data_IF_533928120748
#
_entry.id   IF_533928120748
#
_cell.length_a   1.000
_cell.length_b   1.000
_cell.length_c   1.000
_cell.angle_alpha   90.00
_cell.angle_beta   90.00
_cell.angle_gamma   90.00
#
_symmetry.space_group_name_H-M   'P 1'
#
loop_
_entity.id
_entity.type
_entity.pdbx_description
1 polymer ?
#
# COMPACT_ATOMS: atom_id res chain seq x y z
N UNK A 1 -4.03 10.00 5.70
CA UNK A 1 -4.30 8.65 4.64
C UNK A 1 -3.97 9.28 3.45
N UNK A 2 -3.37 8.39 2.18
CA UNK A 2 -2.75 8.97 1.27
C UNK A 2 -3.98 8.63 0.36
N UNK A 3 -4.80 9.20 -1.12
CA UNK A 3 -5.85 8.30 -1.73
C UNK A 3 -5.13 8.88 -3.03
N UNK A 4 -4.92 8.01 -4.07
CA UNK A 4 -4.42 8.38 -5.51
C UNK A 4 -5.93 8.55 -6.02
N UNK A 5 -5.96 9.33 -7.49
CA UNK A 5 -7.20 9.61 -8.15
C UNK A 5 -8.31 10.44 -7.67
N UNK A 6 -7.88 10.79 -6.42
CA UNK A 6 -8.73 11.98 -5.63
C UNK A 6 -9.61 13.11 -6.04
N UNK A 7 -9.16 13.14 -7.46
CA UNK A 7 -9.89 14.34 -8.09
C UNK A 7 -11.30 13.95 -8.55
N UNK A 8 -11.81 12.73 -8.36
CA UNK A 8 -12.98 12.36 -9.13
C UNK A 8 -13.45 10.73 -8.40
N UNK A 9 -14.94 10.58 -9.02
CA UNK A 9 -15.36 9.37 -8.51
C UNK A 9 -15.06 8.69 -6.99
N UNK A 10 -14.85 7.49 -7.37
CA UNK A 10 -14.95 6.61 -6.19
C UNK A 10 -13.82 7.46 -5.50
N UNK A 11 -12.39 7.74 -5.83
CA UNK A 11 -11.44 8.86 -5.01
C UNK A 11 -11.51 9.40 -4.41
N UNK A 12 -12.45 10.80 -5.01
CA UNK A 12 -13.00 11.45 -4.22
C UNK A 12 -14.26 11.54 -3.55
N UNK A 13 -15.38 10.08 -3.28
CA UNK A 13 -15.90 9.71 -2.29
C UNK A 13 -15.67 8.91 -1.48
N UNK A 14 -14.07 8.74 -1.35
CA UNK A 14 -13.35 8.13 -0.86
C UNK A 14 -12.61 8.77 0.05
N UNK A 15 -12.19 9.93 -0.05
CA UNK A 15 -11.83 10.90 0.13
C UNK A 15 -12.49 12.30 1.25
N UNK A 16 -13.77 11.75 0.78
CA UNK A 16 -14.97 12.72 1.79
C UNK A 16 -14.86 11.89 2.93
N UNK A 17 -15.41 10.31 2.65
CA UNK A 17 -15.96 10.05 3.96
C UNK A 17 -14.59 9.25 4.92
N UNK A 18 -13.59 9.69 4.31
CA UNK A 18 -12.50 9.43 5.19
C UNK A 18 -12.03 10.87 6.13
N UNK A 19 -12.12 11.65 5.56
CA UNK A 19 -12.44 13.29 6.17
C UNK A 19 -13.08 13.28 7.49
N UNK A 20 -14.41 12.83 7.06
CA UNK A 20 -15.70 12.62 7.54
C UNK A 20 -15.44 12.32 9.24
N UNK A 21 -14.24 10.85 9.02
CA UNK A 21 -13.96 10.09 10.29
C UNK A 21 -12.65 10.33 11.05
N UNK A 22 -12.44 11.73 10.53
CA UNK A 22 -11.19 12.44 11.26
C UNK A 22 -10.19 12.56 10.81
N UNK A 23 -9.82 11.80 9.33
CA UNK A 23 -8.56 11.47 8.81
C UNK A 23 -7.75 12.37 8.30
N UNK A 24 -6.62 13.11 8.57
CA UNK A 24 -6.14 13.77 7.50
C UNK A 24 -5.74 13.25 6.22
N UNK A 25 -6.45 14.25 4.81
CA UNK A 25 -6.48 13.43 3.89
C UNK A 25 -5.22 13.66 3.00
N UNK A 26 -4.11 13.26 2.13
CA UNK A 26 -3.29 13.13 0.96
C UNK A 26 -4.22 13.50 -0.35
N UNK A 27 -4.56 14.15 -0.83
CA UNK A 27 -5.12 14.48 -1.87
C UNK A 27 -4.20 14.51 -3.58
N UNK A 28 -4.34 13.12 -4.01
CA UNK A 28 -3.48 12.91 -5.28
C UNK A 28 -4.35 12.64 -6.85
N UNK A 29 -3.49 13.70 -7.39
CA UNK A 29 -4.02 13.47 -9.06
C UNK A 29 -3.24 14.67 -9.53
N UNK A 30 -3.40 14.22 -10.95
CA UNK A 30 -2.98 15.39 -11.85
C UNK A 30 -3.44 16.55 -11.80
N UNK A 31 -4.92 16.35 -11.76
CA UNK A 31 -5.36 17.70 -12.18
C UNK A 31 -5.84 18.96 -10.34
N UNK A 32 -5.01 19.72 -10.71
CA UNK A 32 -4.68 20.51 -9.48
C UNK A 32 -5.95 21.01 -8.87
N UNK A 33 -6.59 22.03 -9.90
CA UNK A 33 -8.25 22.67 -9.54
C UNK A 33 -9.03 21.66 -9.18
N UNK A 34 -9.70 20.54 -9.64
CA UNK A 34 -10.20 19.44 -9.01
C UNK A 34 -9.73 19.11 -7.45
N UNK A 35 -8.41 18.60 -7.52
CA UNK A 35 -7.76 18.32 -6.00
C UNK A 35 -8.72 19.61 -5.50
N UNK A 36 -8.07 20.90 -5.41
CA UNK A 36 -8.45 21.69 -4.74
C UNK A 36 -10.03 22.36 -4.14
N UNK A 37 -10.65 21.78 -5.24
CA UNK A 37 -12.24 21.86 -4.89
C UNK A 37 -12.32 20.75 -4.03
N UNK A 38 -12.04 19.71 -4.35
CA UNK A 38 -12.34 18.57 -3.02
C UNK A 38 -11.79 19.02 -1.91
N UNK A 39 -10.22 19.34 -1.63
CA UNK A 39 -10.04 20.05 -0.36
C UNK A 39 -11.15 20.52 0.42
N UNK A 40 -11.27 22.27 -0.25
CA UNK A 40 -12.26 23.17 -0.02
C UNK A 40 -13.58 22.49 0.44
N UNK A 41 -13.93 21.57 -0.17
CA UNK A 41 -15.12 20.89 0.37
C UNK A 41 -14.67 19.87 1.59
N UNK A 42 -13.84 19.52 2.00
CA UNK A 42 -13.12 18.52 2.78
C UNK A 42 -13.36 19.93 4.11
N UNK A 43 -12.44 20.71 3.76
CA UNK A 43 -12.33 21.72 5.07
C UNK A 43 -13.59 22.57 5.32
N UNK A 44 -14.25 23.07 4.28
CA UNK A 44 -15.79 23.51 4.59
C UNK A 44 -16.98 22.61 5.81
N UNK A 45 -16.13 21.11 5.50
CA UNK A 45 -17.31 20.61 6.36
C UNK A 45 -16.72 20.09 7.77
N UNK A 46 -15.53 20.83 8.20
CA UNK A 46 -14.07 20.59 9.43
C UNK A 46 -13.22 19.40 9.43
N UNK A 47 -12.75 18.59 7.80
CA UNK A 47 -12.61 17.61 8.14
C UNK A 47 -10.80 18.15 7.52
N UNK A 48 -9.65 17.60 7.45
CA UNK A 48 -8.34 18.50 7.00
C UNK A 48 -8.14 17.40 6.08
N UNK A 49 -7.13 18.12 4.59
CA UNK A 49 -6.76 17.51 3.45
C UNK A 49 -5.71 18.58 2.89
N UNK A 50 -4.91 17.75 2.47
CA UNK A 50 -3.94 18.60 1.55
C UNK A 50 -3.48 17.96 0.48
N UNK A 51 -3.26 18.78 -0.44
CA UNK A 51 -3.03 18.46 -2.57
C UNK A 51 -1.77 18.28 -2.63
N UNK A 52 -2.00 17.45 -3.22
CA UNK A 52 -0.71 16.93 -3.93
C UNK A 52 -0.74 16.65 -5.69
N UNK A 53 -0.54 17.13 -6.29
CA UNK A 53 0.03 17.18 -7.73
C UNK A 53 1.11 16.34 -7.98
N UNK A 54 0.28 15.32 -8.70
CA UNK A 54 1.35 14.12 -9.09
C UNK A 54 1.18 13.18 -10.31
N UNK A 55 1.64 13.10 -11.39
CA UNK A 55 1.61 11.80 -12.51
C UNK A 55 2.42 10.52 -11.99
N UNK A 56 1.67 9.62 -11.36
CA UNK A 56 2.02 8.44 -10.72
C UNK A 56 2.80 7.73 -12.32
N UNK A 57 2.77 8.27 -13.40
CA UNK A 57 3.93 7.40 -14.66
C UNK A 57 4.94 8.27 -14.76
N UNK A 58 5.35 9.40 -13.99
CA UNK A 58 6.52 9.72 -13.93
C UNK A 58 7.27 9.16 -12.67
N UNK A 59 8.08 8.37 -12.22
CA UNK A 59 8.91 8.03 -11.09
C UNK A 59 9.39 9.52 -10.52
N UNK A 60 9.86 10.00 -10.95
CA UNK A 60 10.75 11.33 -10.24
C UNK A 60 9.90 11.74 -9.61
N UNK A 61 8.96 12.24 -10.11
CA UNK A 61 7.57 13.08 -9.57
C UNK A 61 6.90 11.93 -8.42
N UNK A 62 6.68 10.92 -8.34
CA UNK A 62 6.42 10.08 -6.93
C UNK A 62 7.52 9.76 -6.35
N UNK A 63 8.52 10.11 -6.63
CA UNK A 63 9.77 9.70 -5.47
C UNK A 63 10.12 11.49 -4.70
N UNK A 64 10.00 12.67 -5.64
CA UNK A 64 9.79 13.92 -4.90
C UNK A 64 8.19 13.17 -4.31
N UNK A 65 7.78 13.45 -4.28
CA UNK A 65 6.65 12.82 -3.65
C UNK A 65 6.39 12.36 -2.21
N UNK A 66 7.21 11.44 -2.14
CA UNK A 66 7.40 9.98 -1.23
C UNK A 66 8.55 11.58 -0.52
N UNK A 67 9.27 12.02 -0.58
CA UNK A 67 10.37 12.68 0.46
C UNK A 67 9.45 13.76 0.84
N UNK A 68 8.47 14.12 0.13
CA UNK A 68 7.96 15.51 0.65
C UNK A 68 6.66 14.73 2.16
N UNK A 69 6.44 14.06 1.55
CA UNK A 69 4.97 13.22 2.43
C UNK A 69 6.33 12.52 3.70
N UNK A 70 7.15 12.52 3.70
CA UNK A 70 7.76 11.95 4.53
C UNK A 70 8.67 13.06 5.66
N UNK A 71 9.30 14.33 4.66
CA UNK A 71 9.56 15.40 5.83
C UNK A 71 8.53 15.88 6.20
N UNK A 72 7.23 16.79 5.70
CA UNK A 72 6.56 17.55 6.21
C UNK A 72 5.33 16.95 6.51
N UNK A 73 4.97 15.21 6.97
CA UNK A 73 3.90 14.61 7.37
C UNK A 73 4.84 13.41 8.12
N UNK A 74 6.25 13.39 8.36
CA UNK A 74 6.43 12.02 8.97
C UNK A 74 6.08 10.63 8.53
N UNK A 75 5.44 10.98 7.10
CA UNK A 75 5.06 9.74 6.19
C UNK A 75 3.62 8.92 6.17
N UNK A 76 2.93 8.30 5.84
CA UNK A 76 1.35 8.01 5.64
C UNK A 76 1.18 6.49 6.46
N UNK A 77 0.18 6.66 6.89
CA UNK A 77 0.06 5.73 7.69
C UNK A 77 -1.24 4.47 6.97
N UNK A 78 -1.87 5.17 5.78
CA UNK A 78 -2.69 4.31 5.04
C UNK A 78 -2.67 4.94 3.21
N UNK A 79 -2.53 4.21 2.73
CA UNK A 79 -2.25 4.50 0.94
C UNK A 79 -3.60 3.78 0.37
N UNK A 80 -3.95 4.12 -0.56
CA UNK A 80 -4.88 3.78 -1.21
C UNK A 80 -5.27 4.17 -2.78
N UNK A 81 -4.56 3.03 -3.40
CA UNK A 81 -4.31 3.19 -4.68
C UNK A 81 -5.17 3.06 -5.62
N UNK A 82 -6.21 3.54 -5.71
CA UNK A 82 -7.50 3.71 -6.24
C UNK A 82 -7.13 4.78 -7.98
N UNK A 83 -6.18 5.51 -8.25
CA UNK A 83 -6.14 5.91 -9.20
C UNK A 83 -6.08 4.90 -10.72
N UNK A 84 -6.75 5.20 -11.48
CA UNK A 84 -6.88 3.90 -12.83
C UNK A 84 -7.43 4.73 -13.89
N UNK A 85 -7.28 4.52 -15.02
CA UNK A 85 -7.94 4.13 -16.52
C UNK A 85 -8.47 3.05 -16.84
N UNK A 86 -9.60 3.13 -17.00
CA UNK A 86 -10.32 2.02 -17.69
C UNK A 86 -10.07 1.94 -19.64
N UNK A 87 -10.11 0.91 -20.12
CA UNK A 87 -10.12 1.02 -21.00
C UNK A 87 -11.48 0.53 -21.81
N UNK A 88 -12.56 0.70 -22.43
CA UNK A 88 -14.18 0.65 -22.44
C UNK A 88 -14.18 0.66 -24.17
N UNK A 89 -13.80 -0.37 -24.66
CA UNK A 89 -14.05 -0.36 -26.33
C UNK A 89 -14.02 -2.16 -26.38
N UNK A 90 -14.28 -2.10 -27.70
CA UNK A 90 -14.40 -3.26 -28.07
C UNK A 90 -13.56 -4.35 -28.76
N UNK A 91 -13.23 -5.71 -28.50
CA UNK A 91 -11.72 -6.13 -29.52
C UNK A 91 -11.23 -5.75 -30.89
N UNK A 92 -12.33 -5.71 -31.82
CA UNK A 92 -12.49 -5.04 -33.19
C UNK A 92 -11.86 -3.99 -33.28
N UNK A 93 -12.00 -2.97 -32.24
CA UNK A 93 -11.70 -1.46 -31.96
C UNK A 93 -10.23 -1.37 -31.48
N UNK A 94 -9.88 -2.61 -31.02
CA UNK A 94 -8.75 -2.75 -29.75
C UNK A 94 -7.36 -3.46 -30.55
N UNK A 95 -7.29 -4.11 -31.39
CA UNK A 95 -6.34 -4.88 -32.20
C UNK A 95 -5.31 -4.33 -32.43
N UNK A 96 -5.31 -2.68 -32.92
CA UNK A 96 -3.97 -2.09 -33.27
C UNK A 96 -3.55 -0.87 -32.79
N UNK A 97 -3.95 -1.00 -30.85
CA UNK A 97 -4.17 -0.20 -30.21
C UNK A 97 -3.33 -0.47 -29.25
N UNK A 98 -2.42 -1.11 -28.96
CA UNK A 98 -1.56 -1.36 -27.74
C UNK A 98 -1.32 -0.69 -26.71
N UNK A 99 -0.60 0.42 -27.27
CA UNK A 99 -0.67 1.57 -26.69
C UNK A 99 -1.52 2.39 -25.44
N UNK A 100 -2.60 1.38 -25.75
CA UNK A 100 -4.33 1.99 -24.37
C UNK A 100 -3.71 1.35 -23.14
N UNK A 101 -3.24 -0.01 -23.59
CA UNK A 101 -3.06 -0.93 -22.80
C UNK A 101 -1.69 -0.33 -21.56
N UNK A 102 -0.54 -0.32 -22.57
CA UNK A 102 0.55 0.27 -21.82
C UNK A 102 0.17 1.42 -20.83
N UNK A 103 -0.87 2.47 -21.11
CA UNK A 103 -1.56 3.66 -20.76
C UNK A 103 -1.87 3.50 -19.31
N UNK A 104 -2.56 2.26 -19.39
CA UNK A 104 -3.47 1.72 -18.47
C UNK A 104 -2.70 0.92 -17.61
N UNK A 105 -1.79 0.09 -17.81
CA UNK A 105 -0.19 -0.58 -16.91
C UNK A 105 0.27 0.87 -16.26
N UNK A 106 0.86 1.14 -17.02
CA UNK A 106 1.63 2.67 -16.25
C UNK A 106 0.64 2.99 -15.32
N UNK A 107 -0.21 3.29 -15.04
CA UNK A 107 -1.22 4.34 -14.19
C UNK A 107 -1.69 2.86 -12.72
N UNK A 108 -2.45 1.96 -13.71
CA UNK A 108 -3.20 1.15 -12.46
C UNK A 108 -2.39 -0.27 -11.65
N UNK A 109 -1.04 -0.09 -12.34
CA UNK A 109 0.02 -1.19 -11.75
C UNK A 109 1.12 -0.77 -11.76
N UNK A 110 2.09 0.16 -12.38
CA UNK A 110 2.97 0.65 -12.68
C UNK A 110 3.25 1.77 -11.25
N UNK A 111 2.21 2.14 -11.87
CA UNK A 111 1.92 3.94 -10.79
C UNK A 111 1.70 3.47 -9.29
N UNK A 112 0.99 2.39 -9.18
CA UNK A 112 0.31 1.88 -8.14
C UNK A 112 1.57 1.69 -7.41
N UNK A 113 2.27 0.32 -7.91
CA UNK A 113 3.36 -0.01 -7.19
C UNK A 113 4.95 0.53 -6.96
N UNK A 114 5.07 1.69 -7.95
CA UNK A 114 6.01 3.05 -7.39
C UNK A 114 5.82 3.71 -6.30
N UNK A 115 4.35 4.17 -6.28
CA UNK A 115 4.00 4.79 -4.95
C UNK A 115 3.69 4.06 -3.80
N UNK A 116 3.98 2.77 -4.03
CA UNK A 116 3.88 2.01 -2.70
C UNK A 116 4.96 1.64 -2.40
N UNK A 117 6.02 1.57 -3.21
CA UNK A 117 7.63 1.01 -2.84
C UNK A 117 8.52 2.21 -2.30
N UNK A 118 7.76 3.26 -3.24
CA UNK A 118 8.61 4.90 -2.17
C UNK A 118 7.60 5.48 -1.10
N UNK A 119 6.75 4.93 -0.91
CA UNK A 119 6.16 5.02 1.02
C UNK A 119 6.14 3.76 1.85
N UNK A 120 6.81 2.38 1.45
CA UNK A 120 7.12 1.66 1.89
C UNK A 120 8.57 1.68 3.16
N UNK A 121 9.15 2.33 3.00
CA UNK A 121 10.47 2.55 3.93
C UNK A 121 9.87 3.48 5.15
N UNK A 122 9.13 4.55 4.99
CA UNK A 122 8.63 5.37 6.19
C UNK A 122 7.27 4.46 6.61
N UNK A 123 6.58 3.45 5.88
CA UNK A 123 5.65 2.45 6.94
C UNK A 123 6.72 1.14 7.55
N UNK A 124 7.64 0.97 7.02
CA UNK A 124 8.58 0.05 7.87
C UNK A 124 8.93 0.47 9.24
N UNK A 125 9.82 2.17 9.29
CA UNK A 125 10.43 3.10 10.03
C UNK A 125 9.54 3.29 11.64
N UNK A 126 8.31 3.33 11.27
CA UNK A 126 6.94 3.62 11.65
C UNK A 126 6.54 2.14 12.53
N UNK A 127 6.74 1.19 12.21
CA UNK A 127 6.27 0.02 12.38
C UNK A 127 4.33 -0.21 12.10
N UNK A 128 3.73 0.87 11.42
CA UNK A 128 2.69 0.58 10.74
C UNK A 128 2.67 0.89 9.36
N UNK A 129 1.53 0.40 8.36
CA UNK A 129 1.05 1.14 7.39
C UNK A 129 -0.15 -0.09 6.66
N UNK A 130 -0.81 1.01 5.71
CA UNK A 130 -1.80 0.11 5.21
C UNK A 130 -1.80 0.09 4.26
N UNK A 131 -1.71 -0.81 2.98
CA UNK A 131 -2.04 -0.75 1.38
C UNK A 131 -3.29 -1.01 1.28
N UNK A 132 -4.13 -0.64 0.46
CA UNK A 132 -5.50 -0.80 -0.44
C UNK A 132 -5.27 -0.93 -1.28
N UNK A 133 -5.15 -1.72 -2.26
CA UNK A 133 -5.84 -1.65 -3.99
C UNK A 133 -6.71 -1.59 -4.28
N UNK A 134 -7.81 -0.38 -4.62
CA UNK A 134 -9.01 -0.65 -5.70
C UNK A 134 -9.08 -1.19 -6.85
N UNK A 135 -9.60 -2.16 -7.17
CA UNK A 135 -9.56 -2.93 -7.91
C UNK A 135 -11.31 -3.23 -8.87
N UNK A 136 -11.28 -3.07 -10.08
CA UNK A 136 -12.47 -3.55 -10.91
C UNK A 136 -12.94 -4.90 -10.58
N UNK A 137 -13.87 -5.12 -10.76
CA UNK A 137 -14.95 -6.57 -10.72
C UNK A 137 -13.91 -7.50 -12.29
N UNK A 138 -13.60 -6.83 -13.01
CA UNK A 138 -13.25 -7.08 -14.49
C UNK A 138 -12.02 -8.07 -14.30
N UNK A 139 -11.01 -7.59 -13.17
CA UNK A 139 -10.27 -8.66 -13.20
C UNK A 139 -10.63 -10.13 -12.45
N UNK A 140 -11.17 -9.78 -11.61
CA UNK A 140 -11.71 -11.51 -11.14
C UNK A 140 -12.85 -12.52 -12.56
N UNK A 141 -13.39 -12.10 -13.20
CA UNK A 141 -14.12 -13.06 -14.14
C UNK A 141 -13.23 -12.80 -15.34
N UNK A 142 -13.94 -13.96 -16.28
CA UNK A 142 -13.30 -14.68 -17.58
C UNK A 142 -14.25 -13.81 -18.66
N UNK A 143 -13.82 -12.55 -18.69
CA UNK A 143 -14.40 -12.06 -19.39
C UNK A 143 -14.24 -11.33 -20.63
N UNK A 144 -13.62 -11.85 -22.42
CA UNK A 144 -13.69 -11.83 -23.31
C UNK A 144 -13.31 -10.35 -23.52
N UNK A 145 -13.91 -9.69 -23.11
CA UNK A 145 -13.52 -8.10 -24.10
C UNK A 145 -12.73 -7.73 -22.95
N UNK A 146 -12.16 -8.14 -22.19
CA UNK A 146 -10.79 -7.74 -21.13
C UNK A 146 -9.86 -8.26 -20.92
N UNK A 147 -8.69 -8.55 -21.62
CA UNK A 147 -7.37 -9.18 -21.93
C UNK A 147 -6.33 -9.22 -20.84
N UNK A 148 -5.40 -9.79 -20.95
CA UNK A 148 -5.37 -11.44 -20.18
C UNK A 148 -4.97 -11.47 -18.64
N UNK A 149 -4.85 -12.53 -18.34
CA UNK A 149 -4.43 -13.08 -17.07
C UNK A 149 -3.12 -13.52 -16.71
N UNK A 150 -2.84 -13.22 -15.51
CA UNK A 150 -1.70 -14.30 -14.82
C UNK A 150 -2.44 -14.35 -13.39
N UNK A 151 -2.20 -15.46 -13.13
CA UNK A 151 -2.69 -16.35 -11.90
C UNK A 151 -1.67 -16.49 -11.12
N UNK A 152 -1.97 -16.17 -9.97
CA UNK A 152 -0.68 -16.27 -8.79
C UNK A 152 -1.95 -17.16 -7.27
N UNK A 153 -2.00 -18.02 -7.17
CA UNK A 153 -2.96 -19.01 -6.56
C UNK A 153 -3.32 -17.72 -4.89
N UNK A 154 -4.34 -17.79 -4.72
CA UNK A 154 -4.70 -17.31 -3.64
C UNK A 154 -4.77 -18.21 -2.22
N UNK A 155 -4.54 -18.60 -0.96
CA UNK A 155 -4.87 -19.57 0.26
C UNK A 155 -5.67 -18.72 0.69
N UNK A 156 -6.91 -19.23 1.87
CA UNK A 156 -7.78 -18.91 2.06
C UNK A 156 -7.45 -17.58 3.57
N UNK A 157 -7.92 -16.71 3.56
CA UNK A 157 -7.86 -15.47 4.53
C UNK A 157 -9.50 -15.53 5.59
N UNK A 158 -9.71 -15.31 6.62
CA UNK A 158 -10.47 -15.34 7.13
C UNK A 158 -11.28 -14.20 7.77
N UNK A 159 -12.47 -14.11 8.88
CA UNK A 159 -12.83 -12.64 8.48
C UNK A 159 -12.52 -11.63 9.19
N UNK A 160 -12.88 -10.91 8.36
CA UNK A 160 -12.53 -8.91 9.20
C UNK A 160 -13.57 -8.33 8.97
N UNK A 161 -14.24 -7.65 9.76
CA UNK A 161 -15.79 -7.09 10.18
C UNK A 161 -15.85 -5.73 9.74
N UNK A 162 -14.92 -5.05 9.54
CA UNK A 162 -14.88 -3.34 9.86
C UNK A 162 -14.79 -2.52 8.72
N UNK A 163 -14.04 -3.15 7.61
CA UNK A 163 -13.79 -2.38 6.20
C UNK A 163 -14.73 -3.19 5.10
N UNK A 164 -15.92 -4.14 5.34
CA UNK A 164 -16.70 -4.22 4.69
C UNK A 164 -17.89 -3.50 3.91
N UNK A 165 -18.34 -2.61 5.24
CA UNK A 165 -19.68 -1.87 4.95
C UNK A 165 -19.55 -0.81 4.53
N UNK A 166 -18.49 -0.18 3.76
CA UNK A 166 -18.56 0.61 2.49
C UNK A 166 -18.59 -0.38 1.11
N UNK A 167 -18.31 -0.92 0.80
CA UNK A 167 -18.53 -1.93 -0.26
C UNK A 167 -20.23 -2.51 -0.91
N UNK A 168 -21.19 -2.43 -0.44
CA UNK A 168 -22.36 -2.70 -0.30
C UNK A 168 -22.66 -2.15 -1.75
N UNK A 169 -22.43 -0.94 -2.91
CA UNK A 169 -22.97 -0.75 -3.71
C UNK A 169 -22.08 -0.68 -5.14
N UNK A 170 -21.91 -1.80 -5.44
CA UNK A 170 -21.09 -1.88 -7.15
C UNK A 170 -19.72 -2.32 -7.44
N UNK A 171 -19.44 -3.19 -8.13
CA UNK A 171 -18.41 -3.72 -8.54
C UNK A 171 -17.01 -3.31 -7.91
N UNK A 172 -16.27 -3.29 -7.43
CA UNK A 172 -15.26 -3.41 -6.35
C UNK A 172 -14.40 -3.94 -5.48
N UNK A 173 -13.40 -4.65 -5.76
CA UNK A 173 -12.91 -5.68 -4.80
C UNK A 173 -11.82 -4.98 -4.30
N UNK A 174 -11.95 -4.67 -2.70
CA UNK A 174 -10.60 -3.97 -2.31
C UNK A 174 -9.73 -5.11 -1.88
N UNK A 175 -8.40 -4.81 -2.11
CA UNK A 175 -7.26 -6.21 -1.53
C UNK A 175 -6.32 -5.55 -0.37
N UNK A 176 -6.23 -5.47 0.54
CA UNK A 176 -5.60 -4.87 2.05
C UNK A 176 -4.38 -5.52 2.51
N UNK A 177 -2.85 -4.91 2.17
CA UNK A 177 -1.47 -5.77 2.72
C UNK A 177 -0.98 -5.12 3.56
N UNK A 178 -0.96 -5.49 4.92
CA UNK A 178 -0.18 -5.05 5.89
C UNK A 178 1.30 -5.01 5.73
N UNK A 179 1.92 -3.77 6.59
CA UNK A 179 3.65 -3.85 6.17
C UNK A 179 4.47 -4.77 7.15
N UNK A 180 3.69 -5.85 8.01
CA UNK A 180 3.48 -6.61 8.89
C UNK A 180 3.59 -8.12 8.80
N UNK A 181 3.24 -8.19 7.33
CA UNK A 181 2.91 -9.48 6.66
C UNK A 181 3.63 -10.42 6.12
N UNK A 182 4.75 -9.97 6.31
CA UNK A 182 6.41 -10.54 5.65
C UNK A 182 7.07 -11.37 7.26
N UNK A 183 6.13 -12.11 7.66
CA UNK A 183 7.16 -13.02 8.53
C UNK A 183 7.16 -14.59 7.98
N UNK A 184 8.32 -14.97 7.93
CA UNK A 184 8.59 -17.00 7.51
C UNK A 184 8.77 -17.03 6.07
N UNK A 185 9.55 -16.81 5.55
CA UNK A 185 10.01 -17.74 4.24
C UNK A 185 11.67 -17.90 3.95
N UNK A 186 12.16 -18.83 5.38
CA UNK A 186 13.39 -19.31 5.54
C UNK A 186 13.85 -20.32 4.58
N UNK A 187 14.42 -20.22 3.73
CA UNK A 187 15.92 -20.99 3.58
C UNK A 187 16.96 -20.52 2.78
N UNK A 188 18.30 -20.80 2.76
CA UNK A 188 19.60 -21.07 1.98
C UNK A 188 19.77 -20.42 1.00
N UNK A 189 21.47 -19.40 1.70
CA UNK A 189 22.69 -19.42 1.43
C UNK A 189 23.23 -18.47 1.74
N UNK A 190 24.29 -18.56 2.59
CA UNK A 190 25.48 -19.22 2.53
C UNK A 190 26.83 -18.55 2.75
N UNK A 191 27.25 -18.04 3.06
CA UNK A 191 28.66 -17.22 3.34
C UNK A 191 28.87 -17.08 4.80
N UNK A 192 29.44 -17.90 5.26
CA UNK A 192 29.95 -17.22 6.64
C UNK A 192 31.22 -17.75 6.53
N UNK A 193 32.46 -16.41 6.01
CA UNK A 193 34.12 -16.36 5.91
C UNK A 193 33.80 -15.22 6.74
N UNK A 194 34.59 -14.47 7.91
CA UNK A 194 35.92 -14.75 8.50
C UNK A 194 35.72 -14.59 9.73
N UNK A 195 36.26 -15.16 10.58
CA UNK A 195 37.84 -14.71 11.89
C UNK A 195 37.99 -15.60 12.89
N UNK A 196 39.50 -16.32 12.02
CA UNK A 196 40.02 -17.13 13.50
C UNK A 196 40.04 -16.44 14.67
N UNK A 197 40.13 -17.33 15.71
CA UNK A 197 40.83 -17.09 16.87
C UNK A 197 40.80 -18.45 17.38
N UNK A 198 41.81 -19.57 16.95
CA UNK A 198 42.29 -20.80 17.89
C UNK A 198 42.55 -20.58 19.41
N UNK A 199 41.48 -20.87 20.68
CA UNK A 199 42.22 -21.80 21.08
C UNK A 199 41.38 -22.32 22.54
N UNK A 200 41.34 -23.47 22.76
CA UNK A 200 40.86 -24.54 23.85
C UNK A 200 42.35 -25.30 24.12
N UNK A 201 42.07 -26.04 25.29
CA UNK A 201 41.60 -26.34 26.40
C UNK A 201 42.26 -26.20 27.98
N UNK A 202 41.14 -26.45 28.73
CA UNK A 202 41.79 -26.89 30.52
C UNK A 202 40.75 -26.40 31.75
N UNK A 203 39.54 -27.66 31.72
CA UNK A 203 39.68 -28.90 32.96
C UNK A 203 39.26 -28.38 33.95
N UNK A 204 38.56 -29.30 34.45
CA UNK A 204 38.11 -29.89 35.45
C UNK A 204 36.61 -28.87 36.90
N UNK A 205 36.24 -29.28 37.57
CA UNK A 205 35.76 -29.82 38.44
C UNK A 205 35.44 -29.28 39.97
N UNK A 206 34.51 -28.38 40.28
CA UNK A 206 33.85 -29.12 41.57
C UNK A 206 32.59 -28.79 42.08
N UNK A 207 31.57 -30.10 41.72
CA UNK A 207 30.76 -29.65 43.05
C UNK A 207 29.55 -28.78 43.44
N UNK A 208 28.69 -29.01 44.50
CA UNK A 208 27.39 -28.62 44.49
C UNK A 208 27.50 -28.05 46.13
N UNK A 209 26.34 -27.56 46.16
CA UNK A 209 25.59 -26.71 47.40
C UNK A 209 24.71 -25.97 47.17
N UNK A 210 23.20 -25.57 47.47
CA UNK A 210 22.35 -25.80 47.92
C UNK A 210 21.29 -24.81 48.45
N UNK A 211 19.71 -25.07 48.45
CA UNK A 211 19.13 -24.97 48.54
C UNK A 211 18.60 -23.40 49.53
N UNK A 212 17.46 -22.49 48.92
CA UNK A 212 16.08 -22.37 49.12
C UNK A 212 16.16 -21.22 50.38
N UNK A 213 15.10 -20.34 50.38
CA UNK A 213 14.87 -18.87 50.46
C UNK A 213 13.63 -18.88 52.13
N UNK A 214 12.93 -18.16 52.70
CA UNK A 214 12.72 -16.40 52.26
C UNK A 214 12.76 -15.64 53.83
N UNK A 215 12.85 -14.68 53.44
CA UNK A 215 12.83 -13.84 54.35
C UNK A 215 12.39 -12.41 54.92
N UNK A 216 10.95 -11.90 54.82
CA UNK A 216 10.18 -10.57 55.13
C UNK A 216 11.26 -9.64 55.90
N UNK A 217 10.81 -8.31 55.29
CA UNK A 217 11.23 -7.05 55.87
C UNK A 217 11.01 -5.82 55.10
#
# INVERSE_FOLDING_TARGET
MLVTGASSGIGEATAYEVARQGAHVHLLARRGEELRRVRDTIEAAGGDAVVHVCDLTDAAEVDALAVRLNADHGGVDYLVNNAGRSIRRSLDLSYDRFHDVERTMAVNYFGAVGLTLAVLPAMRDQGFGHVVNVTSWGVQKKQPKFSPRVEVGARHMGPHRRARDLCRRGDLHQRAVRAGDDADGGDGAGCRGASLAQSRPGRRDRGPRSRRPPGDG
#
